data_IF_039191598577
#
_entry.id   IF_039191598577
#
_cell.length_a   1.000
_cell.length_b   1.000
_cell.length_c   1.000
_cell.angle_alpha   90.00
_cell.angle_beta   90.00
_cell.angle_gamma   90.00
#
_symmetry.space_group_name_H-M   'P 1'
#
loop_
_entity.id
_entity.type
_entity.pdbx_description
1 polymer ?
#
# COMPACT_ATOMS: atom_id res chain seq x y z
N UNK A 1 -34.96 -9.47 10.25
CA UNK A 1 -33.37 -9.52 10.56
C UNK A 1 -33.04 -8.88 11.80
N UNK A 2 -32.79 -9.80 12.90
CA UNK A 2 -32.79 -9.38 14.32
C UNK A 2 -31.50 -8.19 14.13
N UNK A 3 -31.51 -7.10 14.83
CA UNK A 3 -30.70 -6.42 15.11
C UNK A 3 -30.42 -6.46 16.75
N UNK A 4 -29.06 -7.32 16.75
CA UNK A 4 -28.54 -7.36 18.12
C UNK A 4 -27.77 -6.27 18.29
N UNK A 5 -28.21 -5.40 19.11
CA UNK A 5 -27.06 -4.66 19.83
C UNK A 5 -26.35 -5.14 20.88
N UNK A 6 -24.84 -4.79 20.29
CA UNK A 6 -23.64 -5.50 21.33
C UNK A 6 -23.95 -4.88 22.82
N UNK A 7 -24.54 -4.33 22.90
CA UNK A 7 -24.18 -3.24 24.53
C UNK A 7 -25.77 -4.20 25.27
N UNK A 8 -26.44 -5.04 24.32
CA UNK A 8 -27.38 -5.99 25.14
C UNK A 8 -26.92 -7.27 25.26
N UNK A 9 -25.30 -7.83 24.63
CA UNK A 9 -25.10 -8.85 25.12
C UNK A 9 -23.74 -8.89 26.20
N UNK A 10 -23.61 -7.36 26.11
CA UNK A 10 -22.08 -7.39 27.25
C UNK A 10 -22.64 -7.24 28.59
N UNK A 11 -22.35 -7.84 29.90
CA UNK A 11 -22.57 -7.80 30.87
C UNK A 11 -22.55 -5.99 31.21
N UNK A 12 -22.93 -5.54 31.98
CA UNK A 12 -22.85 -4.25 32.57
C UNK A 12 -21.84 -4.55 33.45
N UNK A 13 -20.87 -3.89 33.58
CA UNK A 13 -19.26 -4.02 34.88
C UNK A 13 -19.54 -2.08 35.43
N UNK A 14 -19.28 -2.90 36.73
CA UNK A 14 -18.80 -1.49 37.72
C UNK A 14 -17.91 -0.14 37.10
N UNK A 15 -17.84 0.55 37.03
CA UNK A 15 -16.95 1.53 36.28
C UNK A 15 -15.63 1.36 37.74
N UNK A 16 -14.33 1.23 37.23
CA UNK A 16 -12.90 1.08 37.90
C UNK A 16 -12.82 2.66 38.36
N UNK A 17 -13.37 3.60 37.52
CA UNK A 17 -13.17 5.20 38.42
C UNK A 17 -11.12 5.36 38.05
N UNK A 18 -10.71 4.37 37.42
CA UNK A 18 -9.50 4.97 36.79
C UNK A 18 -9.66 5.25 35.37
N UNK A 19 -8.57 6.43 35.15
CA UNK A 19 -8.69 6.98 33.60
C UNK A 19 -7.06 6.93 33.38
N UNK A 20 -7.20 6.37 31.91
CA UNK A 20 -5.96 6.45 31.44
C UNK A 20 -6.10 6.90 29.87
N UNK A 21 -4.89 7.94 29.64
CA UNK A 21 -5.15 8.59 28.26
C UNK A 21 -3.88 7.25 27.80
N UNK A 22 -4.48 7.32 26.52
CA UNK A 22 -4.38 6.82 25.45
C UNK A 22 -4.03 7.49 24.19
N UNK A 23 -2.51 7.42 23.68
CA UNK A 23 -2.21 8.19 22.73
C UNK A 23 -1.68 7.11 21.69
N UNK A 24 -2.02 7.42 19.71
CA UNK A 24 -1.86 6.74 19.03
C UNK A 24 -0.97 7.16 17.93
N UNK A 25 0.15 6.38 17.51
CA UNK A 25 1.25 6.81 16.40
C UNK A 25 1.54 5.59 15.46
N UNK A 26 2.66 6.27 15.07
CA UNK A 26 3.45 5.75 13.93
C UNK A 26 4.48 5.59 14.10
N UNK A 27 5.13 5.89 15.19
CA UNK A 27 6.54 5.27 16.19
C UNK A 27 5.69 4.40 17.14
N UNK A 28 4.45 4.67 18.15
CA UNK A 28 3.90 3.61 18.66
C UNK A 28 2.65 3.30 18.36
N UNK A 29 2.18 2.07 18.03
CA UNK A 29 0.88 1.98 18.05
C UNK A 29 -0.11 2.24 19.05
N UNK A 30 -0.15 2.35 20.17
CA UNK A 30 -0.65 2.96 20.93
C UNK A 30 0.68 3.16 22.36
N UNK A 31 0.17 4.48 22.92
CA UNK A 31 1.29 4.77 24.08
C UNK A 31 0.21 4.89 25.64
N UNK A 32 0.22 4.07 26.63
CA UNK A 32 -0.66 4.60 27.98
C UNK A 32 -0.02 6.12 29.02
N UNK A 33 -0.95 6.24 29.33
CA UNK A 33 -0.52 7.45 30.28
C UNK A 33 0.49 6.32 31.93
N UNK A 34 0.04 5.30 31.57
CA UNK A 34 1.22 4.84 32.38
C UNK A 34 2.87 4.19 31.87
N UNK A 35 2.94 4.55 30.91
CA UNK A 35 4.26 4.47 30.63
C UNK A 35 4.43 3.38 29.63
N UNK A 36 3.33 2.47 29.37
CA UNK A 36 3.30 1.25 28.34
C UNK A 36 3.14 1.70 26.74
N UNK A 37 4.11 1.35 26.08
CA UNK A 37 3.61 1.18 24.84
C UNK A 37 3.90 -0.06 24.13
N UNK A 38 2.90 0.04 22.91
CA UNK A 38 3.03 -1.09 21.93
C UNK A 38 3.47 -0.57 20.58
N UNK A 39 4.69 -1.64 19.86
CA UNK A 39 5.11 -1.19 18.72
C UNK A 39 4.00 -1.53 17.77
N UNK A 40 4.24 -0.56 16.66
CA UNK A 40 3.02 -0.91 15.27
C UNK A 40 3.47 -2.01 14.44
N UNK A 41 2.86 -3.19 14.04
CA UNK A 41 3.28 -4.18 13.43
C UNK A 41 3.46 -3.80 11.89
N UNK A 42 4.35 -4.29 10.83
CA UNK A 42 5.26 -4.18 10.18
C UNK A 42 4.77 -5.03 9.10
N UNK A 43 3.74 -5.71 9.08
CA UNK A 43 3.30 -6.73 7.74
C UNK A 43 3.42 -6.87 7.22
N UNK A 44 3.16 -5.34 6.12
CA UNK A 44 3.03 -4.56 4.80
C UNK A 44 4.50 -4.45 3.81
N UNK A 45 5.43 -4.32 4.94
CA UNK A 45 6.91 -3.45 4.30
C UNK A 45 7.70 -4.41 3.37
N UNK A 46 7.29 -6.01 3.56
CA UNK A 46 8.03 -6.89 2.79
C UNK A 46 6.93 -6.61 1.08
N UNK A 47 5.84 -7.08 1.07
CA UNK A 47 4.70 -6.59 -0.23
C UNK A 47 4.96 -5.51 -1.00
N UNK A 48 5.20 -4.13 -0.10
CA UNK A 48 4.92 -3.17 -0.18
C UNK A 48 6.64 -2.96 -0.88
N UNK A 49 7.71 -3.42 -0.78
CA UNK A 49 8.87 -3.46 -1.16
C UNK A 49 8.96 -4.24 -2.35
N UNK A 50 8.04 -5.08 -2.63
CA UNK A 50 8.03 -5.84 -3.78
C UNK A 50 6.87 -5.29 -4.96
N UNK A 51 5.97 -5.03 -3.97
CA UNK A 51 4.76 -4.34 -5.61
C UNK A 51 5.76 -2.98 -6.04
N UNK A 52 6.60 -2.19 -5.54
CA UNK A 52 7.31 -0.68 -5.86
C UNK A 52 8.27 -1.31 -6.62
N UNK A 53 8.88 -2.70 -6.80
CA UNK A 53 10.03 -2.85 -7.83
C UNK A 53 9.20 -3.73 -9.12
N UNK A 54 8.11 -4.56 -8.82
CA UNK A 54 7.55 -4.62 -10.01
C UNK A 54 7.07 -3.45 -10.88
N UNK A 55 6.50 -2.24 -10.16
CA UNK A 55 6.13 -1.20 -10.58
C UNK A 55 7.03 -0.36 -11.58
N UNK A 56 8.37 -0.70 -10.91
CA UNK A 56 9.54 0.16 -11.49
C UNK A 56 9.54 -0.54 -12.96
N UNK A 57 9.54 -1.82 -12.73
CA UNK A 57 10.39 -2.74 -13.84
C UNK A 57 9.03 -3.17 -15.00
N UNK A 58 7.61 -2.74 -14.70
CA UNK A 58 6.62 -1.86 -15.54
C UNK A 58 6.58 -0.89 -15.96
N UNK A 59 7.35 -0.34 -15.36
CA UNK A 59 7.58 1.33 -16.05
C UNK A 59 8.24 1.08 -16.94
N UNK A 60 9.90 0.36 -16.74
CA UNK A 60 10.79 0.83 -17.78
C UNK A 60 10.51 -0.24 -18.80
N UNK A 61 9.83 -1.14 -18.82
CA UNK A 61 9.40 -2.25 -19.96
C UNK A 61 8.36 -1.72 -20.82
N UNK A 62 7.52 -0.52 -20.23
CA UNK A 62 6.79 0.81 -21.11
C UNK A 62 7.39 1.53 -21.79
N UNK A 63 8.15 2.07 -21.18
CA UNK A 63 8.88 2.89 -21.89
C UNK A 63 10.45 2.47 -22.86
N UNK A 64 10.77 2.02 -22.65
CA UNK A 64 11.59 0.99 -23.71
C UNK A 64 10.42 0.64 -24.74
N UNK A 65 9.18 -0.14 -24.86
CA UNK A 65 8.34 -0.35 -25.87
C UNK A 65 8.06 1.28 -26.64
N UNK A 66 7.55 2.09 -25.99
CA UNK A 66 7.38 3.30 -26.60
C UNK A 66 8.75 4.66 -27.32
N UNK A 67 9.45 3.89 -27.15
CA UNK A 67 11.17 4.81 -27.80
C UNK A 67 11.06 3.42 -28.90
N UNK A 68 11.27 2.15 -28.49
CA UNK A 68 11.02 1.22 -29.87
C UNK A 68 10.18 1.65 -31.45
N UNK A 69 9.03 1.80 -30.70
CA UNK A 69 7.77 2.16 -31.28
C UNK A 69 8.09 3.77 -31.96
N UNK A 70 8.65 4.33 -31.80
CA UNK A 70 8.92 5.76 -32.46
C UNK A 70 10.01 5.26 -33.48
N UNK A 71 10.85 4.65 -33.02
CA UNK A 71 12.49 4.07 -33.75
C UNK A 71 11.77 3.37 -35.26
N UNK A 72 10.86 2.36 -34.96
CA UNK A 72 10.48 1.75 -36.07
C UNK A 72 9.85 2.66 -37.10
N UNK A 73 8.49 3.43 -36.59
CA UNK A 73 7.84 4.38 -37.09
C UNK A 73 8.98 5.69 -38.15
N UNK A 74 10.18 5.70 -37.08
CA UNK A 74 11.08 6.47 -38.43
C UNK A 74 11.72 5.92 -39.22
N UNK A 75 12.27 4.78 -39.15
CA UNK A 75 12.51 3.71 -40.00
C UNK A 75 11.99 3.60 -41.68
N UNK A 76 10.48 3.15 -40.89
CA UNK A 76 9.38 3.12 -41.98
C UNK A 76 9.42 4.02 -42.84
N UNK A 77 9.52 5.40 -42.32
CA UNK A 77 9.62 6.50 -43.34
C UNK A 77 10.59 6.85 -44.41
N UNK A 78 11.35 6.46 -43.58
CA UNK A 78 13.04 6.40 -44.62
C UNK A 78 13.36 5.66 -45.15
N UNK A 79 12.63 4.17 -45.18
CA UNK A 79 13.25 3.23 -46.17
C UNK A 79 12.32 3.10 -47.33
N UNK A 80 12.44 3.46 -48.61
CA UNK A 80 12.11 3.40 -49.86
C UNK A 80 11.52 1.41 -49.72
N UNK A 81 10.40 1.09 -50.02
CA UNK A 81 9.58 -0.16 -50.09
C UNK A 81 10.39 -0.73 -51.29
N UNK A 82 11.25 -0.04 -51.92
CA UNK A 82 11.44 -1.21 -53.51
C UNK A 82 13.01 -2.15 -53.01
N UNK A 83 13.48 -1.74 -51.59
CA UNK A 83 14.64 -2.51 -51.47
C UNK A 83 14.60 -3.78 -50.53
N UNK A 84 13.05 -4.25 -50.21
CA UNK A 84 12.81 -5.83 -49.54
C UNK A 84 12.47 -6.24 -50.81
N UNK A 85 12.65 -6.44 -51.57
CA UNK A 85 12.56 -8.04 -52.21
C UNK A 85 13.27 -9.46 -52.05
#
# INVERSE_FOLDING_TARGET
>A
MLKLDIRDITPQLEPTKKCVGLDVGLKDLDADSNGNTVEPPKYYRKSEKRLNKLNRRKSKKFNRRQKQSITTKKLDKSTPRDILK
#
